data_IF_798539935810
#
_entry.id   IF_798539935810
#
_cell.length_a   1.000
_cell.length_b   1.000
_cell.length_c   1.000
_cell.angle_alpha   90.00
_cell.angle_beta   90.00
_cell.angle_gamma   90.00
#
_symmetry.space_group_name_H-M   'P 1'
#
loop_
_entity.id
_entity.type
_entity.pdbx_description
1 polymer ?
#
# COMPACT_ATOMS: atom_id res chain seq x y z
N UNK A 1 16.05 -10.62 2.05
CA UNK A 1 15.90 -10.74 0.65
C UNK A 1 14.72 -10.68 -0.44
N UNK A 2 14.85 -10.38 -1.30
CA UNK A 2 13.82 -10.08 -2.21
C UNK A 2 12.96 -11.38 -2.09
N UNK A 3 11.42 -11.13 -2.24
CA UNK A 3 10.27 -11.85 -2.12
C UNK A 3 9.79 -12.50 -3.42
N UNK A 4 9.50 -11.26 -4.67
CA UNK A 4 8.86 -11.28 -5.51
C UNK A 4 10.01 -10.36 -6.93
N UNK A 5 9.78 -10.86 -7.69
CA UNK A 5 9.96 -9.82 -9.08
C UNK A 5 8.85 -9.27 -9.29
N UNK A 6 9.15 -7.82 -9.89
CA UNK A 6 8.35 -6.82 -10.31
C UNK A 6 8.60 -6.50 -11.77
N UNK A 7 7.70 -6.62 -12.63
CA UNK A 7 7.70 -6.18 -14.15
C UNK A 7 7.75 -4.82 -14.12
N UNK A 8 8.97 -3.88 -14.43
CA UNK A 8 8.79 -2.93 -14.24
C UNK A 8 9.43 -1.89 -16.06
N UNK A 9 8.59 -1.24 -16.54
CA UNK A 9 9.08 -0.67 -18.14
C UNK A 9 9.76 0.72 -17.63
N UNK A 10 11.16 1.04 -17.15
CA UNK A 10 11.58 1.91 -16.60
C UNK A 10 11.44 3.49 -17.15
N UNK A 11 11.31 3.05 -18.89
CA UNK A 11 11.08 4.29 -19.91
C UNK A 11 9.74 4.91 -20.09
N UNK A 12 8.81 4.18 -19.19
CA UNK A 12 7.74 4.40 -18.87
C UNK A 12 7.47 4.95 -17.45
N UNK A 13 8.13 5.37 -16.89
CA UNK A 13 7.74 5.41 -15.21
C UNK A 13 9.16 7.05 -15.28
N UNK A 14 8.12 7.95 -15.13
CA UNK A 14 8.81 9.25 -14.51
C UNK A 14 9.95 8.86 -13.34
N UNK A 15 9.53 8.18 -12.45
CA UNK A 15 10.17 8.03 -11.13
C UNK A 15 9.95 6.34 -10.68
N UNK A 16 10.61 6.13 -10.02
CA UNK A 16 10.31 4.13 -9.70
C UNK A 16 9.56 4.04 -7.98
N UNK A 17 9.56 5.86 -7.40
CA UNK A 17 9.20 5.41 -6.19
C UNK A 17 7.14 4.98 -6.31
N UNK A 18 6.69 5.26 -7.80
CA UNK A 18 5.69 4.78 -8.05
C UNK A 18 5.30 3.75 -8.97
N UNK A 19 5.19 2.58 -9.36
CA UNK A 19 4.66 1.82 -10.49
C UNK A 19 3.25 1.45 -10.59
N UNK A 20 2.48 1.95 -11.68
CA UNK A 20 1.26 1.80 -12.28
C UNK A 20 1.69 0.47 -12.94
N UNK A 21 0.44 -0.47 -13.11
CA UNK A 21 0.41 -2.28 -13.11
C UNK A 21 -0.75 -2.53 -13.10
N UNK A 22 -1.24 -3.58 -13.87
CA UNK A 22 -2.10 -4.42 -13.70
C UNK A 22 -2.36 -5.04 -12.82
N UNK A 23 -3.65 -5.37 -11.83
CA UNK A 23 -4.31 -5.71 -10.54
C UNK A 23 -4.01 -7.55 -10.96
N UNK A 24 -4.43 -8.44 -11.53
CA UNK A 24 -3.68 -10.02 -11.69
C UNK A 24 -3.68 -10.15 -10.34
N UNK A 25 -2.19 -9.89 -10.12
CA UNK A 25 -1.50 -10.18 -9.03
C UNK A 25 -1.46 -9.41 -7.79
N UNK A 26 -2.52 -9.17 -7.70
CA UNK A 26 -2.85 -8.26 -6.37
C UNK A 26 -2.56 -8.99 -5.22
N UNK A 27 -3.57 -10.57 -5.13
CA UNK A 27 -2.62 -10.73 -3.92
C UNK A 27 -1.20 -10.96 -3.09
N UNK A 28 -0.71 -11.28 -4.46
CA UNK A 28 0.84 -11.00 -4.20
C UNK A 28 1.49 -9.80 -4.01
N UNK A 29 0.91 -8.99 -4.66
CA UNK A 29 1.45 -7.70 -4.27
C UNK A 29 1.05 -7.14 -2.60
N UNK A 30 -0.34 -7.39 -2.20
CA UNK A 30 -0.41 -7.47 -1.00
C UNK A 30 0.15 -8.02 0.21
N UNK A 31 0.76 -9.44 -0.49
CA UNK A 31 1.41 -9.79 0.47
C UNK A 31 3.08 -9.61 0.68
N UNK A 32 3.47 -8.97 -0.30
CA UNK A 32 4.73 -8.33 -0.76
C UNK A 32 5.41 -7.48 0.34
N UNK A 33 4.05 -6.25 0.75
CA UNK A 33 3.94 -4.90 1.48
C UNK A 33 5.25 -5.29 2.16
N UNK A 34 6.09 -4.33 2.62
CA UNK A 34 7.11 -4.30 4.00
C UNK A 34 8.26 -5.38 3.40
N UNK A 35 7.92 -6.17 2.41
CA UNK A 35 9.41 -7.06 1.73
C UNK A 35 10.11 -6.08 0.58
N UNK A 36 11.63 -7.04 0.40
CA UNK A 36 12.56 -6.67 -0.21
C UNK A 36 11.78 -6.97 -1.89
N UNK A 37 11.79 -6.29 -3.21
CA UNK A 37 11.61 -6.86 -4.55
C UNK A 37 12.62 -6.38 -5.34
N UNK A 38 12.69 -7.14 -6.46
CA UNK A 38 13.72 -7.43 -7.47
C UNK A 38 12.78 -6.33 -8.92
N UNK A 39 13.56 -5.75 -9.54
CA UNK A 39 13.17 -5.02 -10.39
C UNK A 39 13.33 -5.57 -11.63
N UNK A 40 12.83 -6.06 -13.10
CA UNK A 40 13.03 -6.48 -13.83
C UNK A 40 12.45 -6.07 -15.53
N UNK A 41 13.50 -5.31 -15.83
CA UNK A 41 12.94 -4.43 -17.11
C UNK A 41 12.53 -5.40 -18.30
N UNK A 42 11.30 -5.97 -19.05
CA UNK A 42 10.97 -6.51 -19.92
C UNK A 42 11.93 -6.55 -21.68
N UNK A 43 11.94 -7.67 -21.99
CA UNK A 43 13.02 -7.66 -23.64
C UNK A 43 12.68 -6.94 -24.36
N UNK A 44 11.70 -5.99 -24.51
CA UNK A 44 11.64 -4.96 -25.49
C UNK A 44 11.81 -3.28 -25.07
N UNK A 45 12.41 -3.73 -23.65
CA UNK A 45 13.14 -2.18 -22.98
C UNK A 45 14.05 -2.19 -23.77
N UNK A 46 14.84 -1.04 -24.06
CA UNK A 46 16.14 -0.78 -24.64
C UNK A 46 17.10 -1.41 -23.42
N UNK A 47 16.99 -0.91 -22.30
CA UNK A 47 17.85 -2.45 -20.96
C UNK A 47 16.99 -3.25 -20.55
N UNK A 48 16.99 -3.93 -21.08
CA UNK A 48 16.39 -4.78 -20.61
C UNK A 48 17.20 -5.94 -19.51
N UNK A 49 16.59 -6.83 -18.25
CA UNK A 49 17.44 -7.59 -17.66
C UNK A 49 16.62 -7.13 -16.32
N UNK A 50 17.18 -7.54 -15.27
CA UNK A 50 17.13 -7.22 -13.80
C UNK A 50 17.92 -5.60 -13.44
N UNK A 51 17.57 -4.92 -12.80
CA UNK A 51 18.02 -3.60 -12.48
C UNK A 51 17.98 -2.68 -11.56
N UNK A 52 17.32 -3.28 -10.56
CA UNK A 52 17.05 -2.62 -9.09
C UNK A 52 16.10 -3.49 -8.08
N UNK A 53 16.75 -2.88 -6.88
CA UNK A 53 15.78 -3.72 -5.93
C UNK A 53 15.07 -2.18 -5.53
N UNK A 54 14.13 -2.76 -4.49
CA UNK A 54 13.81 -1.68 -3.98
C UNK A 54 12.70 -2.47 -2.67
N UNK A 55 11.81 -1.80 -2.17
CA UNK A 55 11.00 -1.82 -0.78
C UNK A 55 9.48 -1.82 -1.10
N UNK A 56 8.72 -2.93 -1.30
CA UNK A 56 6.99 -2.69 -2.17
C UNK A 56 6.38 -1.95 -0.28
N UNK A 57 6.40 -0.79 -0.42
CA UNK A 57 5.72 -0.05 0.71
C UNK A 57 4.42 0.19 1.47
N UNK A 58 3.62 -0.23 -0.15
CA UNK A 58 2.17 0.02 -0.63
C UNK A 58 1.87 -0.15 -1.39
N UNK A 59 0.51 -0.74 -1.63
CA UNK A 59 -0.55 -1.13 -2.79
C UNK A 59 -1.86 -0.40 -2.55
N UNK A 60 -2.20 0.23 -3.70
CA UNK A 60 -2.95 0.95 -3.82
C UNK A 60 -4.24 0.93 -5.00
N UNK A 61 -5.12 0.51 -4.94
CA UNK A 61 -6.04 0.47 -6.38
C UNK A 61 -6.08 2.01 -6.66
N UNK A 62 -6.24 1.50 -8.13
CA UNK A 62 -6.51 2.42 -8.87
C UNK A 62 -8.00 2.68 -9.74
N UNK A 63 -8.66 3.71 -8.67
CA UNK A 63 -10.28 4.08 -8.70
C UNK A 63 -11.10 4.34 -9.94
N UNK A 64 -9.80 4.96 -10.50
CA UNK A 64 -10.20 5.29 -12.44
C UNK A 64 -9.91 4.34 -12.70
N UNK A 65 -9.11 3.41 -12.99
CA UNK A 65 -9.57 2.12 -14.09
C UNK A 65 -9.03 1.29 -13.51
N UNK A 66 -9.99 0.25 -12.49
CA UNK A 66 -10.23 -0.69 -11.33
C UNK A 66 -9.21 -1.77 -11.94
N UNK A 67 -8.59 -2.28 -12.87
CA UNK A 67 -7.48 -3.21 -13.47
C UNK A 67 -6.43 -2.78 -13.49
N UNK A 68 -6.04 -1.92 -12.21
CA UNK A 68 -5.02 -1.17 -12.71
C UNK A 68 -4.66 -0.73 -10.68
N UNK A 69 -3.69 -1.00 -10.36
CA UNK A 69 -2.69 -0.34 -8.96
C UNK A 69 -1.64 0.02 -9.30
N UNK A 70 -1.52 1.29 -8.14
CA UNK A 70 -0.32 1.57 -8.28
C UNK A 70 0.77 0.95 -6.80
N UNK A 71 1.89 0.67 -6.91
CA UNK A 71 2.51 0.31 -6.07
C UNK A 71 3.17 1.36 -5.82
N UNK A 72 3.65 1.44 -4.42
CA UNK A 72 4.77 2.90 -3.83
C UNK A 72 5.83 1.25 -3.44
N UNK A 73 7.53 1.92 -3.91
CA UNK A 73 9.12 1.51 -3.76
C UNK A 73 9.37 2.57 -2.91
N UNK A 74 10.47 2.11 -1.73
CA UNK A 74 10.90 3.26 -1.38
C UNK A 74 12.73 2.09 -1.25
N UNK A 75 13.54 2.73 -0.85
CA UNK A 75 14.88 2.60 -1.13
C UNK A 75 15.31 2.01 -2.25
N UNK A 76 15.04 2.10 -3.25
CA UNK A 76 15.24 1.71 -4.84
C UNK A 76 16.39 1.84 -5.24
N UNK A 77 17.23 0.69 -4.70
CA UNK A 77 18.68 0.64 -5.25
C UNK A 77 19.00 -0.10 -7.00
N UNK A 78 19.30 0.91 -7.47
CA UNK A 78 19.75 0.71 -9.17
C UNK A 78 21.16 -0.30 -9.03
N UNK A 79 21.07 -1.40 -10.23
CA UNK A 79 22.36 -2.00 -10.35
C UNK A 79 23.43 -1.22 -11.31
N UNK A 80 24.45 -1.26 -11.38
CA UNK A 80 25.47 -0.50 -12.03
C UNK A 80 25.56 -0.48 -13.74
N UNK A 81 24.71 -1.83 -14.40
CA UNK A 81 24.00 -2.67 -15.18
C UNK A 81 22.94 -3.38 -15.15
N UNK A 82 22.04 -3.10 -16.41
CA UNK A 82 20.75 -3.98 -15.89
C UNK A 82 21.69 -5.60 -16.95
N UNK A 83 21.13 -6.75 -16.29
CA UNK A 83 21.48 -7.76 -15.89
C UNK A 83 21.00 -8.86 -16.74
N UNK A 84 20.62 -9.13 -17.84
CA UNK A 84 19.58 -9.71 -18.55
C UNK A 84 19.76 -11.09 -18.71
N UNK A 85 18.96 -12.21 -18.83
CA UNK A 85 18.94 -13.27 -18.32
C UNK A 85 20.20 -14.36 -18.48
N UNK A 86 20.54 -14.03 -20.09
CA UNK A 86 21.85 -14.79 -20.41
C UNK A 86 23.04 -14.59 -19.81
N UNK A 87 23.23 -13.33 -19.35
CA UNK A 87 24.25 -13.03 -18.22
C UNK A 87 24.28 -13.11 -16.81
N UNK A 88 23.33 -14.12 -16.42
CA UNK A 88 23.00 -14.72 -15.17
C UNK A 88 23.82 -15.89 -14.91
N UNK A 89 25.04 -15.99 -14.26
CA UNK A 89 25.57 -17.58 -13.19
C UNK A 89 24.61 -18.21 -13.04
N UNK A 90 23.06 -18.09 -12.50
CA UNK A 90 22.72 -19.41 -12.05
C UNK A 90 20.70 -18.31 -12.40
N UNK A 91 20.30 -19.24 -12.36
CA UNK A 91 18.63 -18.70 -12.95
C UNK A 91 18.28 -18.10 -11.10
N UNK A 92 17.94 -16.56 -11.67
CA UNK A 92 17.11 -15.74 -10.29
C UNK A 92 15.59 -16.50 -10.03
N UNK A 93 15.04 -17.01 -11.38
CA UNK A 93 13.25 -17.33 -11.21
C UNK A 93 13.50 -19.18 -12.06
N UNK A 94 13.86 -19.92 -11.18
CA UNK A 94 13.79 -21.03 -11.56
C UNK A 94 12.83 -21.53 -12.32
N UNK A 95 11.70 -21.23 -11.65
CA UNK A 95 10.35 -21.23 -12.85
C UNK A 95 10.28 -21.24 -13.86
N UNK A 96 11.28 -20.27 -14.17
CA UNK A 96 11.43 -19.52 -15.99
C UNK A 96 11.88 -20.91 -16.83
N UNK A 97 12.43 -21.29 -16.03
CA UNK A 97 13.39 -22.77 -17.23
C UNK A 97 12.38 -24.01 -17.18
N UNK A 98 12.27 -24.37 -18.14
CA UNK A 98 11.99 -25.98 -18.41
C UNK A 98 12.68 -26.81 -18.17
N UNK A 99 13.07 -28.22 -18.07
CA UNK A 99 13.59 -29.22 -17.67
C UNK A 99 14.48 -29.36 -18.45
N UNK A 100 14.48 -29.27 -19.80
CA UNK A 100 15.81 -29.05 -21.07
C UNK A 100 16.44 -27.76 -20.38
N UNK A 101 16.20 -27.07 -19.74
CA UNK A 101 16.82 -25.76 -19.70
C UNK A 101 16.82 -24.85 -20.39
N UNK A 102 15.62 -24.87 -21.37
CA UNK A 102 15.11 -23.61 -22.12
C UNK A 102 14.00 -22.75 -21.36
N UNK A 103 13.51 -21.38 -22.18
CA UNK A 103 13.26 -20.54 -21.18
C UNK A 103 11.96 -20.72 -21.54
N UNK A 104 11.45 -20.48 -20.57
CA UNK A 104 9.39 -20.79 -20.66
C UNK A 104 8.82 -19.12 -20.64
N UNK A 105 8.50 -18.62 -21.70
CA UNK A 105 8.41 -17.09 -21.94
C UNK A 105 6.99 -16.82 -21.04
N UNK A 106 5.90 -17.57 -21.23
CA UNK A 106 4.71 -17.31 -20.53
C UNK A 106 5.24 -17.20 -19.17
N UNK A 107 6.10 -17.90 -18.35
CA UNK A 107 6.61 -17.08 -17.24
C UNK A 107 6.76 -15.95 -16.74
N UNK A 108 7.07 -14.89 -17.83
CA UNK A 108 7.24 -13.10 -17.67
C UNK A 108 6.25 -12.70 -18.41
N UNK A 109 5.24 -13.30 -18.27
CA UNK A 109 3.63 -12.28 -18.31
C UNK A 109 3.21 -11.84 -17.30
N UNK A 110 3.15 -12.42 -16.17
CA UNK A 110 2.58 -11.26 -14.95
C UNK A 110 3.49 -10.18 -14.86
N UNK A 111 2.71 -9.32 -14.26
CA UNK A 111 3.68 -8.37 -13.67
C UNK A 111 4.73 -8.09 -12.71
N UNK A 112 3.81 -9.40 -11.37
CA UNK A 112 4.36 -9.54 -10.36
C UNK A 112 4.74 -11.25 -10.38
N UNK A 113 5.89 -11.98 -9.56
CA UNK A 113 6.42 -13.33 -9.83
C UNK A 113 7.09 -13.57 -8.53
N UNK A 114 6.22 -14.87 -7.96
CA UNK A 114 7.05 -14.96 -6.56
C UNK A 114 8.02 -15.31 -6.61
N UNK A 115 9.38 -15.57 -5.81
CA UNK A 115 10.48 -15.98 -5.45
C UNK A 115 10.64 -17.42 -4.70
N UNK A 116 10.77 -18.58 -5.25
CA UNK A 116 10.99 -19.58 -4.29
C UNK A 116 11.80 -19.66 -3.45
N UNK A 117 11.82 -19.63 -2.03
CA UNK A 117 12.61 -19.70 -1.27
C UNK A 117 14.24 -19.99 -1.84
N UNK A 118 14.50 -20.55 -2.80
CA UNK A 118 16.35 -20.87 -3.13
C UNK A 118 16.09 -19.63 -4.12
N UNK A 119 15.46 -19.20 -4.84
CA UNK A 119 15.60 -18.36 -5.64
C UNK A 119 16.10 -16.87 -4.87
N UNK A 120 15.33 -16.69 -3.67
CA UNK A 120 15.40 -15.60 -3.16
C UNK A 120 16.71 -15.42 -2.69
N UNK A 121 17.43 -16.57 -2.14
CA UNK A 121 18.86 -16.75 -1.85
C UNK A 121 19.72 -15.96 -3.27
N UNK A 122 19.46 -16.19 -5.02
CA UNK A 122 19.95 -16.13 -6.44
C UNK A 122 19.98 -14.50 -5.75
N UNK A 123 18.67 -14.03 -5.73
CA UNK A 123 18.30 -12.78 -6.30
C UNK A 123 19.18 -12.11 -5.32
N UNK A 124 18.95 -12.02 -3.98
CA UNK A 124 19.98 -11.54 -2.49
C UNK A 124 21.80 -11.41 -3.52
N UNK A 125 22.17 -12.42 -3.57
CA UNK A 125 23.40 -12.85 -4.47
C UNK A 125 23.97 -11.62 -5.83
N UNK A 126 22.73 -11.76 -6.45
CA UNK A 126 22.53 -10.71 -7.37
C UNK A 126 22.78 -8.91 -6.94
N UNK A 127 21.71 -8.97 -5.97
CA UNK A 127 21.65 -7.43 -5.30
C UNK A 127 22.75 -7.21 -4.81
N UNK A 128 23.62 -7.81 -3.88
CA UNK A 128 24.69 -7.67 -3.18
C UNK A 128 25.70 -7.39 -4.08
N UNK A 129 26.45 -8.01 -5.30
CA UNK A 129 27.37 -8.01 -6.56
C UNK A 129 27.35 -6.90 -7.12
N UNK A 130 26.15 -6.48 -7.19
CA UNK A 130 25.62 -5.00 -8.39
C UNK A 130 25.14 -3.99 -7.28
N UNK A 131 25.21 -3.64 -5.97
CA UNK A 131 25.08 -2.79 -5.38
C UNK A 131 26.09 -1.91 -4.81
N UNK A 132 27.54 -2.60 -5.49
CA UNK A 132 29.00 -2.26 -4.63
C UNK A 132 29.49 -1.53 -5.91
N UNK A 133 29.68 0.32 -5.20
CA UNK A 133 30.07 1.43 -5.83
C UNK A 133 31.41 0.82 -6.00
N UNK A 134 32.10 0.72 -7.09
CA UNK A 134 33.81 1.18 -7.45
C UNK A 134 33.65 2.09 -7.03
N UNK A 135 34.41 2.80 -6.17
CA UNK A 135 34.70 4.15 -6.51
C UNK A 135 34.70 4.84 -5.82
N UNK A 136 36.37 5.47 -5.24
CA UNK A 136 36.60 6.90 -4.30
C UNK A 136 36.26 6.78 -2.79
N UNK A 137 37.12 6.47 -1.92
CA UNK A 137 36.89 6.78 -0.69
C UNK A 137 36.89 8.18 -0.02
N UNK A 138 35.74 9.33 -0.32
CA UNK A 138 35.83 10.16 0.72
C UNK A 138 36.29 10.63 2.01
N UNK A 139 37.24 11.68 1.81
CA UNK A 139 37.18 11.82 3.78
C UNK A 139 35.67 12.00 4.67
N UNK A 140 35.27 11.30 5.10
CA UNK A 140 34.30 11.53 6.24
C UNK A 140 34.56 13.37 6.88
N UNK A 141 33.77 13.95 6.44
CA UNK A 141 33.33 15.35 6.78
C UNK A 141 32.89 14.74 8.00
N UNK A 142 32.94 15.90 9.71
CA UNK A 142 32.54 15.47 10.83
C UNK A 142 31.29 15.20 11.14
N UNK A 143 30.78 13.92 11.58
CA UNK A 143 29.41 13.91 11.55
C UNK A 143 28.56 15.42 12.45
N UNK A 144 27.24 16.18 11.58
CA UNK A 144 26.69 17.05 12.28
C UNK A 144 25.70 15.94 13.28
N UNK A 145 25.85 16.10 14.37
CA UNK A 145 24.81 15.36 15.38
C UNK A 145 23.44 15.83 14.84
N UNK A 146 23.03 15.05 14.26
CA UNK A 146 21.84 14.85 14.14
C UNK A 146 21.13 14.01 15.26
N UNK A 147 20.66 14.96 16.18
CA UNK A 147 19.75 13.57 17.37
C UNK A 147 18.72 13.09 16.42
N UNK A 148 19.70 11.22 17.06
CA UNK A 148 18.49 10.16 16.54
C UNK A 148 17.09 10.33 17.16
N UNK A 149 16.42 10.49 16.41
CA UNK A 149 14.53 10.37 16.96
C UNK A 149 14.83 9.11 16.72
N UNK A 150 14.65 7.96 17.38
CA UNK A 150 14.64 6.99 17.47
C UNK A 150 13.42 6.85 16.27
N UNK A 151 13.68 5.65 15.17
CA UNK A 151 13.11 5.30 14.37
C UNK A 151 11.51 5.00 14.45
N UNK A 152 10.78 5.50 13.74
CA UNK A 152 8.93 5.24 14.77
C UNK A 152 9.14 3.77 14.24
N UNK A 153 8.52 3.09 15.80
CA UNK A 153 8.73 1.52 16.54
C UNK A 153 8.19 0.77 15.04
N UNK A 154 8.70 0.29 14.44
CA UNK A 154 8.92 -1.00 13.15
C UNK A 154 7.26 -1.62 14.25
N UNK A 155 6.22 -1.20 13.25
CA UNK A 155 4.76 -1.89 13.29
C UNK A 155 5.31 -3.02 12.70
N UNK A 156 4.92 -4.20 13.37
CA UNK A 156 5.55 -5.63 12.72
C UNK A 156 4.75 -5.57 11.43
N UNK A 157 5.36 -6.55 10.79
CA UNK A 157 5.49 -6.31 9.04
C UNK A 157 3.86 -7.18 9.19
N UNK A 158 3.41 -7.47 10.00
CA UNK A 158 1.73 -8.49 9.88
C UNK A 158 1.22 -7.24 10.03
N UNK A 159 1.41 -6.07 10.89
CA UNK A 159 0.04 -5.29 10.95
C UNK A 159 0.35 -4.11 9.84
N UNK A 160 1.01 -3.92 9.48
CA UNK A 160 1.45 -3.08 7.85
C UNK A 160 0.00 -3.82 6.57
N UNK A 161 0.85 -5.65 6.75
CA UNK A 161 -0.26 -6.02 5.73
C UNK A 161 -1.35 -5.91 6.04
N UNK A 162 -1.99 -6.30 7.38
CA UNK A 162 -3.47 -6.07 7.40
C UNK A 162 -4.25 -5.05 7.01
N UNK A 163 -3.05 -3.80 7.48
CA UNK A 163 -3.68 -2.30 7.75
C UNK A 163 -3.68 -2.04 5.95
N UNK A 164 -3.00 -2.66 5.07
CA UNK A 164 -2.81 -2.35 3.44
C UNK A 164 -3.82 -3.15 3.20
N UNK A 165 -4.10 -4.16 3.27
CA UNK A 165 -5.22 -5.04 3.07
C UNK A 165 -6.72 -4.84 3.26
N UNK A 166 -6.67 -4.26 4.29
CA UNK A 166 -8.26 -3.54 4.74
C UNK A 166 -8.63 -2.64 3.97
N UNK A 167 -7.23 -1.63 4.13
CA UNK A 167 -7.68 -0.49 3.53
C UNK A 167 -8.10 -0.29 1.98
N UNK A 168 -7.25 -1.99 0.93
CA UNK A 168 -7.92 -1.99 -0.13
C UNK A 168 -9.06 -2.33 -0.25
N UNK A 169 -9.55 -3.54 0.67
CA UNK A 169 -10.63 -3.73 0.60
C UNK A 169 -11.87 -2.21 0.70
N UNK A 170 -11.76 -1.20 1.77
CA UNK A 170 -12.45 -0.46 2.18
C UNK A 170 -12.51 0.66 1.28
N UNK A 171 -11.40 0.98 0.42
CA UNK A 171 -11.47 1.71 -1.17
C UNK A 171 -12.36 1.39 -2.42
N UNK A 172 -12.38 -0.07 -2.36
CA UNK A 172 -13.01 -0.74 -3.36
C UNK A 172 -14.18 -0.97 -3.25
N UNK A 173 -15.02 -1.07 -1.61
CA UNK A 173 -16.24 -0.86 -1.18
C UNK A 173 -16.73 0.53 -1.08
N UNK A 174 -16.14 1.34 -0.87
CA UNK A 174 -16.63 2.77 -0.41
C UNK A 174 -16.32 3.65 -1.96
N UNK A 175 -15.16 3.43 -2.39
CA UNK A 175 -14.19 4.67 -2.95
C UNK A 175 -13.43 5.40 -2.42
N UNK A 176 -13.13 6.42 -3.05
CA UNK A 176 -11.80 7.10 -1.93
C UNK A 176 -12.65 8.85 -1.42
N UNK A 177 -14.08 9.25 -1.69
CA UNK A 177 -14.51 10.01 -0.70
C UNK A 177 -14.70 9.81 0.72
N UNK A 178 -14.74 10.93 1.55
CA UNK A 178 -15.32 11.13 2.85
C UNK A 178 -16.51 10.19 2.74
N UNK A 179 -16.59 8.91 4.14
CA UNK A 179 -17.97 8.84 3.74
C UNK A 179 -18.76 9.50 4.92
N UNK A 180 -18.25 10.32 5.24
CA UNK A 180 -19.25 11.75 6.42
C UNK A 180 -19.57 12.56 5.47
N UNK A 181 -18.71 12.88 4.66
CA UNK A 181 -18.84 14.96 4.10
C UNK A 181 -18.99 14.62 2.80
N UNK A 182 -18.53 13.42 1.69
CA UNK A 182 -18.39 12.95 0.87
C UNK A 182 -17.45 13.37 -0.29
N UNK A 183 -16.75 14.45 0.39
CA UNK A 183 -15.39 14.70 -0.68
C UNK A 183 -15.18 13.80 -0.59
N UNK A 184 -14.44 14.13 -2.34
CA UNK A 184 -12.98 13.45 -2.63
C UNK A 184 -11.65 13.97 -3.22
N UNK A 185 -11.43 14.26 -1.76
CA UNK A 185 -9.70 15.34 -1.84
C UNK A 185 -8.82 14.03 -2.78
N UNK A 186 -8.62 13.70 -3.75
CA UNK A 186 -8.08 12.84 -4.17
C UNK A 186 -7.25 12.99 -5.96
N UNK A 187 -5.73 12.94 -5.50
CA UNK A 187 -5.01 12.91 -6.75
C UNK A 187 -5.10 11.59 -7.58
N UNK A 188 -5.74 11.22 -8.05
CA UNK A 188 -6.21 9.89 -8.48
C UNK A 188 -5.08 9.49 -10.07
N UNK A 189 -5.15 10.32 -10.66
CA UNK A 189 -3.74 10.03 -11.73
C UNK A 189 -1.96 9.48 -10.81
N UNK A 190 -2.69 9.42 -9.59
CA UNK A 190 -0.85 9.09 -8.82
C UNK A 190 -1.34 8.37 -7.38
N UNK A 191 -2.83 8.02 -7.55
CA UNK A 191 -3.32 7.48 -6.25
C UNK A 191 -3.51 7.28 -5.27
N UNK A 192 -3.07 8.81 -4.78
CA UNK A 192 -2.86 9.84 -3.98
C UNK A 192 -4.55 10.34 -3.18
N UNK A 193 -4.94 9.59 -1.90
CA UNK A 193 -6.14 9.37 -1.40
C UNK A 193 -5.97 10.29 -0.23
N UNK A 194 -6.88 11.41 0.28
CA UNK A 194 -6.78 12.14 1.27
C UNK A 194 -7.23 10.93 2.64
N UNK A 195 -8.37 10.46 2.16
CA UNK A 195 -8.94 9.76 3.11
C UNK A 195 -8.24 8.43 3.90
N UNK A 196 -8.17 8.26 4.80
CA UNK A 196 -7.63 7.22 5.87
C UNK A 196 -8.68 6.25 6.70
N UNK A 197 -8.27 4.87 6.12
CA UNK A 197 -9.07 3.75 6.83
C UNK A 197 -9.55 3.68 8.25
N UNK A 198 -10.72 4.70 8.43
CA UNK A 198 -10.58 4.68 10.47
C UNK A 198 -11.95 3.87 10.75
N UNK A 199 -11.01 2.99 11.32
CA UNK A 199 -11.60 2.19 12.69
C UNK A 199 -13.00 2.73 13.32
N UNK A 200 -14.93 1.70 13.20
CA UNK A 200 -15.36 2.31 13.67
C UNK A 200 -15.69 1.94 15.45
N UNK A 201 -15.25 0.68 15.48
CA UNK A 201 -14.38 0.82 17.03
C UNK A 201 -13.02 0.26 17.36
N UNK A 202 -12.44 0.94 17.75
CA UNK A 202 -10.81 1.11 17.57
C UNK A 202 -10.52 -0.05 18.17
N UNK A 203 -9.43 -0.19 17.19
CA UNK A 203 -8.39 -1.95 17.63
C UNK A 203 -7.83 -1.80 19.04
N UNK A 204 -7.44 -0.67 19.99
CA UNK A 204 -6.97 -0.74 21.35
C UNK A 204 -8.38 -0.98 21.95
N UNK A 205 -9.56 -0.76 21.80
CA UNK A 205 -10.90 -1.29 22.63
C UNK A 205 -11.25 -2.97 21.88
N UNK A 206 -10.97 -3.83 21.22
CA UNK A 206 -11.20 -4.52 20.70
C UNK A 206 -12.16 -4.54 19.46
N UNK A 207 -11.49 -3.84 18.95
CA UNK A 207 -12.73 -3.53 17.12
C UNK A 207 -11.75 -4.71 16.65
N UNK A 208 -12.47 -5.26 15.48
CA UNK A 208 -11.83 -6.35 14.32
C UNK A 208 -11.22 -5.17 13.35
N UNK A 209 -10.21 -5.50 13.16
CA UNK A 209 -9.57 -5.46 11.68
C UNK A 209 -10.13 -5.46 10.55
N UNK A 210 -11.41 -5.40 10.07
CA UNK A 210 -12.28 -5.72 9.33
C UNK A 210 -12.97 -4.99 8.08
N UNK A 211 -13.75 -5.12 6.84
CA UNK A 211 -14.27 -4.08 5.95
C UNK A 211 -15.64 -3.74 7.21
N UNK A 212 -16.31 -4.30 7.65
CA UNK A 212 -17.48 -4.12 8.68
C UNK A 212 -17.35 -3.70 9.59
N UNK A 213 -16.01 -2.88 10.20
CA UNK A 213 -15.69 -2.46 11.39
C UNK A 213 -14.65 -1.14 10.58
N UNK A 214 -14.62 -1.07 9.36
CA UNK A 214 -13.90 0.52 8.76
C UNK A 214 -14.84 0.80 7.97
N UNK A 215 -14.22 2.43 7.83
CA UNK A 215 -14.72 3.51 6.99
C UNK A 215 -13.69 4.02 6.49
N UNK A 216 -14.18 4.74 5.17
CA UNK A 216 -13.02 6.21 4.73
C UNK A 216 -13.34 7.26 5.51
N UNK A 217 -12.75 8.33 5.69
CA UNK A 217 -12.95 9.14 6.29
C UNK A 217 -11.63 10.20 6.34
N UNK A 218 -11.70 11.43 5.58
CA UNK A 218 -11.16 12.81 5.91
C UNK A 218 -10.66 12.94 7.25
N UNK A 219 -9.32 13.33 7.36
CA UNK A 219 -8.21 13.37 8.05
C UNK A 219 -9.25 14.43 9.36
N UNK A 220 -10.11 15.54 9.04
CA UNK A 220 -11.30 16.45 9.82
C UNK A 220 -12.01 15.62 10.80
N UNK A 221 -12.51 14.47 9.64
CA UNK A 221 -13.59 14.07 10.14
C UNK A 221 -13.27 12.18 11.40
N UNK A 222 -11.81 12.27 10.96
CA UNK A 222 -11.86 11.16 11.61
C UNK A 222 -11.09 11.52 12.69
N UNK A 223 -11.04 12.49 12.93
CA UNK A 223 -10.30 13.13 14.08
C UNK A 223 -11.78 13.66 15.12
N UNK A 224 -12.35 13.81 14.92
CA UNK A 224 -13.80 14.31 15.33
C UNK A 224 -14.39 13.21 16.00
N UNK A 225 -14.26 11.94 14.96
CA UNK A 225 -14.67 10.56 15.50
C UNK A 225 -14.12 10.10 16.82
N UNK A 226 -12.39 9.76 16.14
CA UNK A 226 -11.81 9.56 17.13
C UNK A 226 -11.79 10.06 18.98
N UNK A 227 -12.81 11.50 18.78
CA UNK A 227 -13.17 12.61 19.87
C UNK A 227 -14.09 12.33 20.68
N UNK A 228 -15.20 11.75 19.81
CA UNK A 228 -16.49 11.73 20.19
C UNK A 228 -17.67 13.05 19.73
N UNK A 229 -16.69 13.48 19.01
CA UNK A 229 -17.24 15.03 17.95
C UNK A 229 -19.00 14.65 17.88
N UNK A 230 -18.40 13.22 16.70
CA UNK A 230 -19.92 12.96 16.31
C UNK A 230 -19.57 11.65 16.24
N UNK A 231 -20.88 10.83 16.19
CA UNK A 231 -21.20 9.60 15.97
C UNK A 231 -22.11 9.02 15.28
N UNK A 232 -22.27 7.84 14.66
CA UNK A 232 -23.42 7.06 13.65
C UNK A 232 -24.19 6.64 14.25
N UNK A 233 -25.84 6.29 13.94
CA UNK A 233 -27.01 5.46 14.47
C UNK A 233 -26.38 4.20 13.68
N UNK A 234 -27.25 2.95 13.43
CA UNK A 234 -27.00 2.10 12.96
C UNK A 234 -27.16 1.31 11.56
N UNK A 235 -28.20 2.90 10.87
CA UNK A 235 -28.65 3.05 9.26
C UNK A 235 -27.41 3.74 8.75
N UNK A 236 -26.36 4.44 9.31
CA UNK A 236 -25.51 5.31 9.16
C UNK A 236 -25.93 7.01 9.93
N UNK A 237 -27.22 7.04 10.51
CA UNK A 237 -27.49 8.65 10.72
C UNK A 237 -26.99 9.42 11.33
N UNK A 238 -26.09 10.60 10.81
CA UNK A 238 -24.56 11.50 12.10
C UNK A 238 -25.60 11.67 12.90
N UNK A 239 -25.04 11.82 13.78
CA UNK A 239 -25.58 12.17 15.37
C UNK A 239 -24.38 13.34 16.00
N UNK A 240 -24.53 14.47 16.12
CA UNK A 240 -23.43 15.52 16.32
C UNK A 240 -23.46 15.60 17.80
N UNK A 241 -22.27 15.72 18.59
CA UNK A 241 -22.29 16.23 19.98
C UNK A 241 -22.87 17.29 20.58
N UNK A 242 -23.29 17.47 21.46
CA UNK A 242 -23.44 18.68 22.21
C UNK A 242 -22.24 19.70 22.06
N UNK A 243 -21.27 19.25 22.08
CA UNK A 243 -20.09 20.04 22.29
C UNK A 243 -19.22 20.27 20.74
N UNK A 244 -20.06 19.68 20.10
CA UNK A 244 -19.68 19.63 18.67
C UNK A 244 -19.21 21.19 18.28
N UNK A 245 -18.09 21.99 17.61
CA UNK A 245 -18.03 22.99 17.10
C UNK A 245 -18.73 23.86 16.28
N UNK A 246 -18.98 24.76 16.10
CA UNK A 246 -19.46 25.03 14.75
C UNK A 246 -19.08 24.96 13.52
N UNK A 247 -17.71 24.98 13.44
CA UNK A 247 -17.04 24.18 12.20
C UNK A 247 -17.57 22.87 11.39
N UNK A 248 -17.35 22.13 12.59
CA UNK A 248 -17.89 20.30 12.59
C UNK A 248 -19.25 20.89 12.08
N UNK A 249 -20.03 21.74 12.63
CA UNK A 249 -21.97 22.08 12.90
C UNK A 249 -22.00 21.89 10.92
N UNK A 250 -21.42 23.43 10.93
CA UNK A 250 -21.18 23.57 9.36
C UNK A 250 -21.05 22.73 8.30
N UNK A 251 -20.08 22.16 8.89
CA UNK A 251 -19.68 20.83 7.35
C UNK A 251 -20.77 19.70 7.40
N UNK A 252 -20.98 19.36 8.41
CA UNK A 252 -22.33 18.63 9.17
C UNK A 252 -23.72 19.32 8.22
N UNK A 253 -23.84 20.22 8.23
CA UNK A 253 -25.03 20.71 7.98
C UNK A 253 -25.75 20.52 6.89
N UNK A 254 -26.81 19.21 7.04
CA UNK A 254 -27.95 18.80 5.79
C UNK A 254 -26.98 17.42 5.60
N UNK A 255 -26.29 17.50 6.16
CA UNK A 255 -26.03 15.86 6.21
C UNK A 255 -26.87 14.86 7.00
N UNK A 256 -27.42 14.37 7.00
CA UNK A 256 -28.38 13.27 7.42
C UNK A 256 -27.72 11.73 7.80
N UNK A 257 -26.83 11.13 6.73
CA UNK A 257 -25.76 10.36 7.51
C UNK A 257 -25.21 9.60 6.46
N UNK A 258 -24.16 9.18 6.97
CA UNK A 258 -22.87 8.89 6.31
C UNK A 258 -22.87 7.92 4.87
N UNK A 259 -22.17 8.03 3.97
CA UNK A 259 -22.29 6.94 3.04
C UNK A 259 -21.96 5.73 3.13
N UNK A 260 -22.54 4.70 2.80
CA UNK A 260 -22.39 2.92 3.08
C UNK A 260 -22.07 2.72 1.81
N UNK A 261 -21.38 1.70 1.64
CA UNK A 261 -21.28 0.77 0.21
C UNK A 261 -22.62 0.33 -0.64
N UNK A 262 -23.41 0.42 -1.66
CA UNK A 262 -24.05 -0.54 -2.05
C UNK A 262 -24.60 -1.98 -1.79
N UNK A 263 -23.34 -2.15 -1.38
CA UNK A 263 -22.72 -3.78 -1.03
C UNK A 263 -23.28 -4.15 0.60
N UNK A 264 -24.37 -4.49 0.84
CA UNK A 264 -25.17 -4.38 2.20
C UNK A 264 -24.02 -5.49 3.19
N UNK A 265 -23.30 -6.50 2.75
CA UNK A 265 -22.80 -7.49 3.30
C UNK A 265 -21.19 -6.57 3.82
N UNK A 266 -20.92 -5.36 3.35
CA UNK A 266 -19.83 -4.39 3.51
C UNK A 266 -19.97 -2.93 4.21
N UNK A 267 -21.59 -3.27 4.84
CA UNK A 267 -21.90 -2.16 5.80
C UNK A 267 -21.31 -2.03 7.51
N UNK A 268 -21.09 -1.27 7.94
CA UNK A 268 -20.94 -1.68 9.13
C UNK A 268 -21.77 -1.90 10.12
N UNK A 269 -21.42 -2.84 11.17
CA UNK A 269 -22.03 -3.38 11.71
C UNK A 269 -22.41 -2.53 13.08
N UNK A 270 -23.66 -2.78 13.05
CA UNK A 270 -24.63 -2.02 14.26
C UNK A 270 -23.54 -2.14 15.31
N UNK A 271 -22.92 -3.43 16.16
CA UNK A 271 -22.62 -3.37 17.21
C UNK A 271 -21.26 -2.63 17.36
N UNK A 272 -20.47 -2.04 16.01
CA UNK A 272 -18.97 -1.48 16.06
C UNK A 272 -19.85 0.59 16.24
N UNK A 273 -20.64 0.58 15.79
CA UNK A 273 -22.01 2.03 15.96
C UNK A 273 -22.17 2.02 16.91
N UNK A 274 -22.79 1.26 17.86
CA UNK A 274 -22.80 0.87 19.15
C UNK A 274 -21.67 1.47 20.45
N UNK A 275 -20.91 0.62 19.97
CA UNK A 275 -19.48 0.62 20.99
C UNK A 275 -19.01 2.33 20.78
N UNK A 276 -18.97 2.86 19.69
CA UNK A 276 -19.06 4.29 19.77
C UNK A 276 -19.95 5.04 20.46
N UNK A 277 -20.96 5.02 20.57
CA UNK A 277 -22.18 5.67 20.87
C UNK A 277 -21.88 5.53 22.61
N UNK A 278 -21.44 4.12 22.94
CA UNK A 278 -21.65 4.08 24.39
C UNK A 278 -20.21 4.77 25.12
N UNK A 279 -19.31 4.40 23.96
CA UNK A 279 -17.92 4.41 25.33
C UNK A 279 -16.82 5.74 24.50
N UNK A 280 -17.01 6.33 23.33
CA UNK A 280 -16.86 7.75 22.95
C UNK A 280 -17.09 8.68 22.54
N UNK A 281 -18.85 8.67 22.05
CA UNK A 281 -18.94 9.51 22.00
C UNK A 281 -19.41 10.69 23.56
N UNK A 282 -19.36 11.85 22.55
CA UNK A 282 -19.34 12.89 23.65
C UNK A 282 -21.36 13.88 23.76
N UNK A 283 -22.06 12.32 23.92
CA UNK A 283 -23.72 13.11 24.39
C UNK A 283 -24.19 12.12 24.40
#
# INVERSE_FOLDING_TARGET
MPVAVLNVRPTRQRSLDRVRMDNRNKRLALASVGARVLLYAPRDEPRHGYFATAVLTDVIPDMTQRRFMFLKLEDVARFTHCIPLEALAAPIESRAYRHDGSLDFSHFSPSIRALLPEDQIAALALANQNGAIDGFQMPQAPALHHRDAPPPARRGRVAILRNVQLRWSVLQAYGTACAVCGDDNSIHAIGAHEVEVCHLRALAHGGPDELTNAMPMCRTHRWFYDRGGFTLADAGGIILSSLAPPALRRQLHGRQAARFPNAVQAWPRAEHLQFHRDHVFLG
#
